data_IF_438877751113
#
_entry.id   IF_438877751113
#
_cell.length_a   1.000
_cell.length_b   1.000
_cell.length_c   1.000
_cell.angle_alpha   90.00
_cell.angle_beta   90.00
_cell.angle_gamma   90.00
#
_symmetry.space_group_name_H-M   'P 1'
#
loop_
_entity.id
_entity.type
_entity.pdbx_description
1 polymer ?
#
# COMPACT_ATOMS: atom_id res chain seq x y z
N UNK A 1 -1.26 2.72 26.96
CA UNK A 1 0.17 3.38 26.30
C UNK A 1 0.74 2.98 24.80
N UNK A 2 0.59 3.26 23.99
CA UNK A 2 1.61 2.74 23.31
C UNK A 2 3.10 2.30 23.12
N UNK A 3 3.61 1.13 23.88
CA UNK A 3 4.73 0.66 23.92
C UNK A 3 5.46 0.88 23.05
N UNK A 4 6.31 1.23 23.02
CA UNK A 4 7.50 1.17 21.30
C UNK A 4 7.61 -0.24 21.23
N UNK A 5 7.55 -1.45 21.62
CA UNK A 5 7.58 -2.82 21.08
C UNK A 5 6.45 -2.85 20.48
N UNK A 6 4.98 -2.82 20.51
CA UNK A 6 4.20 -3.17 19.89
C UNK A 6 4.10 -2.00 18.48
N UNK A 7 4.61 -0.66 18.35
CA UNK A 7 4.93 0.20 17.19
C UNK A 7 5.69 -1.29 16.62
N UNK A 8 7.03 -1.53 17.39
CA UNK A 8 8.50 -2.13 16.17
C UNK A 8 8.20 -3.45 15.36
N UNK A 9 6.87 -4.19 16.66
CA UNK A 9 6.37 -5.28 15.98
C UNK A 9 5.32 -5.07 14.99
N UNK A 10 4.09 -4.31 14.91
CA UNK A 10 3.37 -4.10 13.89
C UNK A 10 3.88 -3.29 12.61
N UNK A 11 5.04 -2.75 12.44
CA UNK A 11 5.60 -2.32 11.89
C UNK A 11 6.68 -3.50 10.89
N UNK A 12 7.10 -4.15 11.69
CA UNK A 12 7.77 -5.62 11.45
C UNK A 12 6.72 -6.07 10.77
N UNK A 13 5.94 -6.72 11.12
CA UNK A 13 4.85 -7.82 10.29
C UNK A 13 4.32 -7.21 9.06
N UNK A 14 4.00 -5.57 9.33
CA UNK A 14 3.59 -4.86 7.78
C UNK A 14 4.51 -5.30 7.12
N UNK A 15 5.90 -4.99 7.34
CA UNK A 15 7.37 -5.00 5.93
C UNK A 15 7.77 -6.27 5.65
N UNK A 16 7.06 -7.12 6.50
CA UNK A 16 7.77 -9.22 6.26
C UNK A 16 7.30 -9.14 4.83
N UNK A 17 6.27 -8.61 4.17
CA UNK A 17 5.82 -9.63 3.21
C UNK A 17 6.45 -9.23 2.15
N UNK A 18 6.53 -7.89 1.83
CA UNK A 18 7.77 -6.89 0.88
C UNK A 18 9.16 -7.77 1.12
N UNK A 19 9.96 -7.66 1.94
CA UNK A 19 11.30 -7.87 2.40
C UNK A 19 11.48 -9.45 2.14
N UNK A 20 10.82 -10.66 2.34
CA UNK A 20 10.38 -12.11 1.93
C UNK A 20 10.39 -11.78 0.41
N UNK A 21 9.43 -11.06 -0.42
CA UNK A 21 9.68 -10.93 -1.53
C UNK A 21 10.95 -10.59 -1.76
N UNK A 22 11.81 -9.35 -1.66
CA UNK A 22 12.50 -9.42 -2.29
C UNK A 22 13.93 -9.60 -1.49
N UNK A 23 13.87 -10.97 -0.88
CA UNK A 23 14.57 -12.07 -0.41
C UNK A 23 15.11 -13.05 -1.40
N UNK A 24 13.01 -14.14 -1.66
CA UNK A 24 13.32 -15.25 -2.13
C UNK A 24 12.79 -15.07 -3.55
N UNK A 25 12.52 -13.88 -3.75
CA UNK A 25 11.94 -13.80 -5.09
C UNK A 25 12.99 -12.76 -6.19
N UNK A 26 13.62 -13.23 -7.03
CA UNK A 26 14.27 -12.76 -8.70
C UNK A 26 13.44 -12.46 -9.54
N UNK A 27 12.36 -11.18 -10.00
CA UNK A 27 11.47 -11.07 -10.64
C UNK A 27 11.95 -10.14 -11.64
N UNK A 28 11.95 -10.34 -12.79
CA UNK A 28 12.45 -9.29 -14.06
C UNK A 28 11.45 -7.78 -13.85
N UNK A 29 12.58 -6.74 -14.14
CA UNK A 29 11.50 -5.57 -13.88
C UNK A 29 10.51 -5.77 -15.09
N UNK A 30 10.41 -6.15 -16.10
CA UNK A 30 9.26 -5.54 -16.74
C UNK A 30 8.11 -6.57 -16.06
N UNK A 31 8.37 -7.67 -15.45
CA UNK A 31 7.45 -8.89 -15.19
C UNK A 31 6.60 -7.60 -13.99
N UNK A 32 7.75 -6.67 -12.96
CA UNK A 32 6.52 -6.10 -12.06
C UNK A 32 5.42 -5.50 -11.98
N UNK A 33 5.58 -4.94 -13.45
CA UNK A 33 4.66 -3.75 -13.45
C UNK A 33 2.98 -4.81 -14.30
N UNK A 34 3.05 -6.09 -14.24
CA UNK A 34 1.83 -7.06 -14.36
C UNK A 34 1.20 -6.69 -12.77
N UNK A 35 -0.49 -6.80 -12.90
CA UNK A 35 -1.33 -6.71 -11.97
C UNK A 35 -1.52 -8.25 -11.43
N UNK A 36 -0.73 -9.54 -11.79
CA UNK A 36 -0.59 -10.91 -11.59
C UNK A 36 0.94 -11.07 -11.22
N UNK A 37 1.55 -9.90 -10.50
CA UNK A 37 2.97 -10.10 -10.32
C UNK A 37 3.10 -11.12 -9.22
N UNK A 38 4.37 -11.81 -8.97
CA UNK A 38 4.69 -11.80 -7.38
C UNK A 38 5.20 -10.83 -6.88
N UNK A 39 5.51 -9.78 -7.24
CA UNK A 39 5.47 -8.47 -6.73
C UNK A 39 3.72 -7.51 -6.01
N UNK A 40 2.85 -7.88 -6.93
CA UNK A 40 1.54 -7.39 -6.74
C UNK A 40 1.20 -8.22 -5.69
N UNK A 41 1.16 -9.65 -5.55
CA UNK A 41 0.79 -10.12 -4.15
C UNK A 41 1.66 -10.27 -3.18
N UNK A 42 2.79 -9.57 -3.06
CA UNK A 42 3.07 -9.59 -1.60
C UNK A 42 2.87 -7.68 -1.25
N UNK A 43 2.60 -6.87 -2.43
CA UNK A 43 2.10 -5.97 -1.78
C UNK A 43 0.51 -5.93 -1.28
N UNK A 44 -0.02 -6.42 -2.02
CA UNK A 44 -1.58 -7.14 -1.48
C UNK A 44 -1.64 -7.40 -0.21
N UNK A 45 -0.70 -8.43 0.24
CA UNK A 45 -0.40 -9.00 1.44
C UNK A 45 -0.20 -8.13 2.80
N UNK A 46 0.57 -7.08 2.31
CA UNK A 46 1.05 -5.78 2.98
C UNK A 46 0.19 -5.35 3.40
N UNK A 47 -0.43 -4.64 2.57
CA UNK A 47 -1.75 -3.86 1.97
C UNK A 47 -2.94 -4.61 3.24
N UNK A 48 -2.91 -5.34 2.84
CA UNK A 48 -4.37 -6.12 3.70
C UNK A 48 -3.67 -6.25 5.11
N UNK A 49 -2.84 -6.49 5.62
CA UNK A 49 -1.92 -7.07 6.60
C UNK A 49 -2.24 -5.60 7.47
N UNK A 50 -2.36 -4.28 7.07
CA UNK A 50 -2.34 -2.58 7.53
C UNK A 50 -2.93 -2.45 7.75
N UNK A 51 -4.34 -3.03 6.90
CA UNK A 51 -5.44 -2.40 7.20
C UNK A 51 -5.93 -3.60 8.24
N UNK A 52 -5.85 -4.71 8.13
CA UNK A 52 -6.13 -5.85 9.79
C UNK A 52 -5.74 -5.21 10.76
N UNK A 53 -4.66 -4.74 10.68
CA UNK A 53 -4.12 -3.95 11.78
C UNK A 53 -3.58 -2.33 12.67
N UNK A 54 -4.45 -1.98 12.41
CA UNK A 54 -4.28 -0.58 12.23
C UNK A 54 -3.72 0.25 13.53
N UNK A 55 -2.65 1.09 13.03
CA UNK A 55 -2.04 1.53 14.59
C UNK A 55 -2.29 3.02 14.87
N UNK A 56 -3.29 3.42 16.01
CA UNK A 56 -4.22 3.72 16.69
C UNK A 56 -2.68 4.25 17.93
N UNK A 57 -2.58 5.88 17.99
CA UNK A 57 -1.59 6.12 18.55
C UNK A 57 -2.73 7.23 19.49
N UNK A 58 -3.95 7.68 19.19
CA UNK A 58 -4.90 8.61 20.72
C UNK A 58 -5.77 7.95 19.83
N UNK A 59 -6.80 8.15 20.58
CA UNK A 59 -8.37 8.00 20.27
C UNK A 59 -8.98 8.97 19.28
N UNK A 60 -8.31 9.94 18.78
CA UNK A 60 -8.43 10.65 17.50
C UNK A 60 -7.46 10.48 16.40
N UNK A 61 -6.36 9.82 16.56
CA UNK A 61 -5.58 9.72 15.61
C UNK A 61 -5.11 8.50 14.82
N UNK A 62 -5.17 8.08 13.89
CA UNK A 62 -5.20 6.78 12.69
C UNK A 62 -4.08 6.90 12.13
N UNK A 63 -2.97 5.82 12.50
CA UNK A 63 -1.68 6.46 11.31
C UNK A 63 -1.81 5.49 10.01
N UNK A 64 -1.74 5.90 9.15
CA UNK A 64 -1.90 5.59 7.58
C UNK A 64 -1.15 4.16 7.47
N UNK A 65 -0.96 3.59 7.53
CA UNK A 65 0.46 2.70 7.04
C UNK A 65 -0.11 1.93 5.91
N UNK A 66 -1.35 1.72 5.47
CA UNK A 66 -2.04 1.35 3.95
C UNK A 66 -1.44 2.23 3.19
N UNK A 67 -0.93 3.38 3.02
CA UNK A 67 -0.50 4.04 2.02
C UNK A 67 0.69 3.68 1.64
N UNK A 68 1.80 2.92 2.20
CA UNK A 68 3.35 2.61 2.00
C UNK A 68 2.72 1.36 0.79
N UNK A 69 2.42 0.88 1.04
CA UNK A 69 2.18 -0.19 -0.07
C UNK A 69 1.71 0.04 -1.66
N UNK A 70 1.27 1.17 -1.44
CA UNK A 70 0.13 1.68 -2.35
C UNK A 70 1.45 2.54 -3.21
N UNK A 71 2.21 3.40 -2.08
CA UNK A 71 3.42 4.44 -2.85
C UNK A 71 4.47 3.15 -3.65
N UNK A 72 5.02 2.29 -2.40
CA UNK A 72 5.42 1.03 -3.22
C UNK A 72 4.99 0.73 -4.54
N UNK A 73 3.69 0.38 -4.81
CA UNK A 73 2.91 -0.04 -5.82
C UNK A 73 3.06 0.86 -7.44
N UNK A 74 2.88 2.09 -6.72
CA UNK A 74 2.79 3.18 -7.81
C UNK A 74 4.40 3.47 -8.40
N UNK A 75 5.39 3.52 -7.95
CA UNK A 75 6.63 3.87 -8.06
C UNK A 75 7.82 2.22 -8.69
N UNK A 76 7.21 1.34 -8.30
CA UNK A 76 8.36 -0.09 -8.18
C UNK A 76 7.00 -0.85 -9.37
N UNK A 77 6.00 -0.90 -9.20
CA UNK A 77 4.98 -1.56 -9.77
C UNK A 77 4.24 -0.99 -11.30
N UNK A 78 4.54 0.30 -11.05
CA UNK A 78 3.81 1.32 -12.21
C UNK A 78 2.90 1.66 -11.86
N UNK A 79 1.69 2.40 -12.50
CA UNK A 79 0.55 3.19 -12.68
C UNK A 79 -0.74 1.74 -12.44
N UNK A 80 -0.62 0.95 -12.71
CA UNK A 80 -1.71 -0.56 -13.34
C UNK A 80 -1.59 -1.02 -11.47
N UNK A 81 -0.21 -1.10 -11.30
CA UNK A 81 -0.04 -1.90 -9.61
C UNK A 81 -0.69 -1.37 -8.73
N UNK A 82 -0.41 -0.03 -8.74
CA UNK A 82 -1.08 1.06 -7.99
C UNK A 82 -2.46 1.49 -7.85
N UNK A 83 -3.50 1.41 -8.80
CA UNK A 83 -4.65 1.83 -9.23
C UNK A 83 -5.44 0.38 -8.47
N UNK A 84 -4.82 -0.95 -8.97
CA UNK A 84 -5.09 -1.93 -8.34
C UNK A 84 -5.49 -2.40 -6.86
N UNK A 85 -4.21 -1.57 -6.42
CA UNK A 85 -3.56 -1.72 -4.54
C UNK A 85 -4.67 -0.54 -4.44
N UNK A 86 -5.36 0.65 -4.77
CA UNK A 86 -6.41 1.31 -4.24
C UNK A 86 -7.55 0.97 -4.44
N UNK A 87 -7.51 -0.40 -5.98
CA UNK A 87 -8.97 -0.89 -5.80
C UNK A 87 -9.26 -1.74 -4.91
N UNK A 88 -8.22 -2.58 -4.36
CA UNK A 88 -8.35 -3.62 -2.86
C UNK A 88 -8.49 -2.77 -1.67
N UNK A 89 -8.24 -1.34 -1.48
CA UNK A 89 -8.41 -0.59 -0.22
C UNK A 89 -10.16 -0.59 -0.60
N UNK A 90 -10.23 0.14 -1.01
CA UNK A 90 -11.50 0.66 -1.71
C UNK A 90 -12.73 -0.68 -1.37
N UNK A 91 -12.15 -1.69 -1.89
CA UNK A 91 -13.07 -3.00 -1.71
C UNK A 91 -13.22 -3.07 -0.01
N UNK A 92 -12.14 -3.24 0.70
CA UNK A 92 -12.08 -3.35 2.01
C UNK A 92 -12.58 -2.30 2.72
N UNK A 93 -13.02 -1.38 2.22
CA UNK A 93 -13.15 -0.20 2.98
C UNK A 93 -15.20 -0.19 2.81
N UNK A 94 -15.36 -0.56 1.72
CA UNK A 94 -17.32 -0.86 1.59
C UNK A 94 -17.78 -1.88 2.55
N UNK A 95 -16.48 -2.64 2.60
CA UNK A 95 -17.41 -3.42 3.73
C UNK A 95 -17.79 -3.14 5.01
N UNK A 96 -16.60 -2.08 5.70
CA UNK A 96 -17.03 -1.75 7.21
C UNK A 96 -17.06 -0.62 7.84
N UNK A 97 -17.11 0.41 6.53
CA UNK A 97 -17.32 1.91 7.33
C UNK A 97 -18.13 2.78 6.31
N UNK A 98 -19.34 3.42 7.16
CA UNK A 98 -19.79 4.54 6.82
C UNK A 98 -19.30 5.93 5.99
N UNK A 99 -17.50 5.74 6.07
CA UNK A 99 -17.92 7.46 5.72
C UNK A 99 -16.19 6.58 3.97
N UNK A 100 -17.28 6.06 3.26
CA UNK A 100 -16.75 5.26 2.06
C UNK A 100 -16.61 6.30 1.23
N UNK A 101 -17.67 7.20 1.34
CA UNK A 101 -17.13 8.43 0.14
C UNK A 101 -15.94 9.11 0.35
N UNK A 102 -16.03 9.83 1.61
CA UNK A 102 -14.69 10.62 1.82
C UNK A 102 -13.33 10.02 1.69
N UNK A 103 -13.38 8.17 1.95
CA UNK A 103 -12.45 7.74 1.86
C UNK A 103 -12.24 7.26 0.28
N UNK A 104 -12.67 7.37 -0.31
CA UNK A 104 -12.74 7.35 -2.01
C UNK A 104 -12.10 8.85 -2.62
N UNK A 105 -13.14 10.18 -2.05
CA UNK A 105 -12.20 11.11 -2.58
C UNK A 105 -10.74 11.77 -2.09
N UNK A 106 -10.41 10.82 -1.26
CA UNK A 106 -8.92 11.24 -0.58
C UNK A 106 -8.07 10.12 -1.50
N UNK A 107 -8.32 8.89 -1.50
CA UNK A 107 -7.85 8.28 -2.43
C UNK A 107 -7.79 8.88 -3.65
N UNK A 108 -8.65 9.56 -4.22
CA UNK A 108 -8.94 9.82 -5.76
C UNK A 108 -7.45 10.71 -5.85
N UNK A 109 -7.38 11.80 -5.31
CA UNK A 109 -6.64 12.86 -5.33
C UNK A 109 -5.48 12.37 -5.07
N UNK A 110 -5.09 11.27 -3.97
CA UNK A 110 -3.69 11.15 -3.71
C UNK A 110 -3.59 10.28 -4.91
N UNK A 111 -4.22 8.75 -5.66
CA UNK A 111 -3.86 8.36 -6.62
C UNK A 111 -3.26 9.54 -7.89
N UNK A 112 -4.12 10.68 -8.22
CA UNK A 112 -3.96 11.72 -9.48
C UNK A 112 -2.58 12.03 -9.14
N UNK A 113 -2.52 12.65 -7.59
CA UNK A 113 -1.10 12.83 -7.05
C UNK A 113 0.23 12.19 -7.66
N UNK A 114 0.03 10.45 -6.98
CA UNK A 114 0.80 9.98 -7.41
C UNK A 114 0.99 9.63 -8.69
N UNK A 115 -0.18 9.52 -10.04
CA UNK A 115 0.10 9.22 -11.39
C UNK A 115 1.19 10.33 -12.03
N UNK A 116 0.68 11.25 -11.62
CA UNK A 116 1.59 12.82 -12.44
C UNK A 116 3.55 12.49 -11.59
N UNK A 117 3.68 11.78 -10.50
CA UNK A 117 4.56 11.72 -9.85
C UNK A 117 5.56 11.06 -10.40
N UNK A 118 5.23 9.52 -10.69
CA UNK A 118 4.94 8.23 -11.37
C UNK A 118 5.40 8.37 -12.78
N UNK A 119 4.56 9.63 -13.43
CA UNK A 119 5.01 9.92 -14.77
C UNK A 119 6.16 10.48 -14.94
N UNK A 120 6.40 11.50 -14.05
CA UNK A 120 7.59 12.40 -13.70
C UNK A 120 9.25 11.75 -13.94
N UNK A 121 8.62 10.98 -12.87
CA UNK A 121 10.14 10.14 -12.57
C UNK A 121 10.66 8.99 -13.61
N UNK A 122 9.69 8.34 -14.36
CA UNK A 122 9.87 7.48 -15.38
C UNK A 122 10.58 8.18 -16.52
N UNK A 123 10.16 9.43 -16.76
CA UNK A 123 10.45 10.56 -17.72
C UNK A 123 11.93 10.88 -17.52
N UNK A 124 12.50 10.60 -16.91
CA UNK A 124 13.82 11.20 -16.13
C UNK A 124 15.19 9.89 -15.78
N UNK A 125 14.75 8.95 -16.54
CA UNK A 125 15.26 7.57 -16.46
C UNK A 125 15.07 6.75 -17.45
#
# INVERSE_FOLDING_TARGET
MLTIEHVSYHLLVTVLPLVCYLLFVRENQNFRSQICSKFFVALSIMLILTMLNPIRITDSYQFDFKVIPIIIGFFYGGTRVGIALIMILLCFHFSYSMHFLITMLNYSIASTIMIYLTKSWMRFL
#
